data_IF_338341076538
#
_entry.id   IF_338341076538
#
_cell.length_a   1.000
_cell.length_b   1.000
_cell.length_c   1.000
_cell.angle_alpha   90.00
_cell.angle_beta   90.00
_cell.angle_gamma   90.00
#
_symmetry.space_group_name_H-M   'P 1'
#
loop_
_entity.id
_entity.type
_entity.pdbx_description
1 polymer ?
#
# COMPACT_ATOMS: atom_id res chain seq x y z
N UNK A 1 -12.77 -3.48 12.39
CA UNK A 1 -11.62 -3.53 10.98
C UNK A 1 -11.87 -4.58 10.45
N UNK A 2 -11.42 -3.85 8.79
CA UNK A 2 -11.81 -4.34 7.98
C UNK A 2 -10.15 -4.23 7.23
N UNK A 3 -9.75 -5.52 6.39
CA UNK A 3 -8.48 -5.38 5.68
C UNK A 3 -9.03 -4.51 4.36
N UNK A 4 -8.13 -3.79 3.88
CA UNK A 4 -7.79 -2.80 2.73
C UNK A 4 -7.04 -3.33 2.23
N UNK A 5 -6.76 -3.07 0.58
CA UNK A 5 -5.47 -2.51 -0.29
C UNK A 5 -5.93 -1.58 -0.89
N UNK A 6 -4.94 -0.33 -0.11
CA UNK A 6 -4.57 0.72 -1.15
C UNK A 6 -3.57 0.63 -2.05
N UNK A 7 -3.69 1.36 -3.08
CA UNK A 7 -2.93 1.43 -4.70
C UNK A 7 -2.74 3.03 -4.44
N UNK A 8 -0.97 3.33 -4.13
CA UNK A 8 -0.40 4.11 -3.19
C UNK A 8 0.46 4.76 -4.42
N UNK A 9 1.03 5.85 -4.29
CA UNK A 9 2.06 7.11 -4.89
C UNK A 9 3.11 7.28 -3.42
N UNK A 10 4.61 7.99 -4.49
CA UNK A 10 5.31 8.44 -3.63
C UNK A 10 4.95 9.81 -2.49
N UNK A 11 3.81 10.01 -3.21
CA UNK A 11 3.25 11.29 -2.97
C UNK A 11 2.13 10.85 -0.93
N UNK A 12 1.82 9.68 -1.48
CA UNK A 12 0.78 9.40 -0.83
C UNK A 12 1.50 8.67 1.44
N UNK A 13 2.36 8.04 0.20
CA UNK A 13 3.67 7.35 1.49
C UNK A 13 4.36 8.90 1.89
N UNK A 14 4.73 9.79 1.53
CA UNK A 14 5.29 10.99 2.37
C UNK A 14 3.82 11.94 3.11
N UNK A 15 3.15 11.76 2.64
CA UNK A 15 1.77 12.28 3.56
C UNK A 15 1.57 11.23 4.98
N UNK A 16 1.69 10.24 4.81
CA UNK A 16 1.44 9.30 5.40
C UNK A 16 2.33 9.05 6.63
N UNK A 17 3.43 9.13 6.23
CA UNK A 17 5.07 9.81 6.96
C UNK A 17 5.11 11.35 7.84
N UNK A 18 4.22 11.88 7.32
CA UNK A 18 3.86 13.43 7.68
C UNK A 18 2.82 13.08 8.97
N UNK A 19 2.33 11.89 9.01
CA UNK A 19 1.10 11.79 9.85
C UNK A 19 -0.18 12.33 9.36
N UNK A 20 -0.32 12.30 7.90
CA UNK A 20 -1.58 13.17 7.52
C UNK A 20 -2.22 11.62 6.73
N UNK A 21 -3.91 11.74 6.97
CA UNK A 21 -4.40 11.40 6.47
C UNK A 21 -4.41 10.92 4.34
N UNK A 22 -4.39 9.55 4.19
CA UNK A 22 -4.64 9.81 2.73
C UNK A 22 -5.70 9.18 2.57
N UNK A 23 -6.04 9.30 1.41
CA UNK A 23 -7.32 8.38 0.42
C UNK A 23 -6.56 8.22 -1.08
N UNK A 24 -7.06 7.41 -1.38
CA UNK A 24 -6.25 6.04 -2.81
C UNK A 24 -7.35 5.20 -3.05
N UNK A 25 -7.45 4.93 -4.64
CA UNK A 25 -8.13 3.28 -4.62
C UNK A 25 -7.61 2.49 -3.86
N UNK A 26 -9.26 1.92 -3.11
CA UNK A 26 -9.12 0.93 -2.03
C UNK A 26 -9.87 -0.36 -2.73
N UNK A 27 -9.21 -1.23 -2.27
CA UNK A 27 -9.61 -2.92 -3.09
C UNK A 27 -9.73 -3.74 -1.87
N UNK A 28 -11.14 -4.30 -1.88
CA UNK A 28 -11.95 -4.62 -0.72
C UNK A 28 -11.75 -6.15 -0.75
N UNK A 29 -11.10 -7.02 -0.36
CA UNK A 29 -11.62 -8.53 -0.77
C UNK A 29 -12.88 -8.86 -0.46
N UNK A 30 -13.18 -9.53 -1.47
CA UNK A 30 -14.50 -10.41 -1.91
C UNK A 30 -14.76 -11.69 -0.59
N UNK A 31 -13.95 -12.20 0.11
CA UNK A 31 -14.23 -12.93 1.00
C UNK A 31 -12.80 -12.76 1.71
N UNK A 32 -13.24 -12.97 3.40
CA UNK A 32 -11.75 -12.96 4.56
C UNK A 32 -10.94 -13.68 4.39
N UNK A 33 -11.29 -14.97 3.41
CA UNK A 33 -9.84 -15.88 2.95
C UNK A 33 -8.85 -15.49 2.27
N UNK A 34 -7.81 -16.45 2.37
CA UNK A 34 -6.43 -16.31 1.42
C UNK A 34 -6.93 -15.86 0.10
N UNK A 35 -7.58 -16.51 -0.28
CA UNK A 35 -7.91 -16.27 -1.83
C UNK A 35 -8.29 -14.40 -2.22
N UNK A 36 -9.71 -14.23 -1.37
CA UNK A 36 -10.11 -12.64 -1.30
C UNK A 36 -9.56 -12.21 -0.89
N UNK A 37 -7.93 -11.86 -0.41
CA UNK A 37 -7.15 -11.09 0.21
C UNK A 37 -5.70 -11.08 -1.14
N UNK A 38 -5.82 -12.38 -1.52
CA UNK A 38 -4.57 -12.31 -2.46
C UNK A 38 -5.28 -11.63 -4.14
N UNK A 39 -6.42 -11.69 -4.60
CA UNK A 39 -7.42 -11.50 -5.39
C UNK A 39 -7.08 -9.65 -5.43
N UNK A 40 -7.68 -8.82 -4.11
CA UNK A 40 -7.65 -7.93 -3.68
C UNK A 40 -6.15 -7.15 -3.62
N UNK A 41 -5.86 -7.81 -2.82
CA UNK A 41 -3.95 -7.10 -2.98
C UNK A 41 -3.43 -7.15 -4.90
N UNK A 42 -3.52 -8.37 -5.44
CA UNK A 42 -2.87 -8.17 -7.36
C UNK A 42 -3.72 -7.64 -8.01
N UNK A 43 -4.88 -7.23 -7.58
CA UNK A 43 -5.44 -5.55 -7.96
C UNK A 43 -4.88 -4.42 -7.74
N UNK A 44 -5.06 -4.16 -6.63
CA UNK A 44 -4.03 -2.75 -6.48
C UNK A 44 -2.95 -2.83 -6.76
N UNK A 45 -1.55 -4.03 -6.86
CA UNK A 45 -0.76 -4.06 -7.39
C UNK A 45 -0.70 -3.49 -8.72
N UNK A 46 -1.61 -3.30 -9.53
CA UNK A 46 -1.74 -3.29 -10.94
C UNK A 46 -1.82 -1.62 -11.35
N UNK A 47 -2.22 -0.75 -10.29
CA UNK A 47 -2.62 0.48 -10.17
C UNK A 47 -1.46 1.87 -9.71
N UNK A 48 -0.36 0.93 -9.24
CA UNK A 48 0.61 1.77 -8.47
C UNK A 48 1.91 1.13 -8.20
N UNK A 49 2.78 2.13 -7.79
CA UNK A 49 4.11 1.25 -7.33
C UNK A 49 4.31 0.69 -5.90
N UNK A 50 2.90 0.85 -4.37
CA UNK A 50 3.15 0.70 -3.33
C UNK A 50 1.58 0.01 -3.59
N UNK A 51 1.85 -1.01 -2.72
CA UNK A 51 0.42 -2.01 -1.88
C UNK A 51 0.59 -1.12 -0.62
N UNK A 52 -0.64 -1.05 0.15
CA UNK A 52 -0.72 -0.88 1.62
C UNK A 52 -1.76 -1.36 1.75
N UNK A 53 -1.21 -2.94 2.98
CA UNK A 53 -1.97 -2.86 3.40
C UNK A 53 -2.58 -2.44 4.69
N UNK A 54 -4.03 -2.13 4.94
CA UNK A 54 -4.76 -1.19 6.30
C UNK A 54 -6.25 -1.69 6.61
N UNK A 55 -6.23 -1.81 8.13
CA UNK A 55 -6.62 -2.05 8.82
C UNK A 55 -7.63 -1.24 9.25
N UNK A 56 -9.15 -0.78 8.58
CA UNK A 56 -9.86 0.51 8.99
C UNK A 56 -10.88 -0.09 9.93
N UNK A 57 -11.77 0.87 9.88
CA UNK A 57 -13.47 0.91 10.26
C UNK A 57 -14.39 0.66 8.95
N UNK A 58 -14.14 1.14 8.49
CA UNK A 58 -14.96 1.38 7.05
C UNK A 58 -14.58 1.46 5.54
N UNK A 59 -14.93 0.54 4.47
CA UNK A 59 -14.31 0.47 3.34
C UNK A 59 -14.49 1.74 2.86
N UNK A 60 -13.14 2.78 2.75
CA UNK A 60 -13.23 4.43 2.20
C UNK A 60 -12.83 4.91 3.16
N UNK A 61 -13.00 5.28 4.45
CA UNK A 61 -12.35 5.76 5.57
C UNK A 61 -10.96 6.10 4.56
N UNK A 62 -10.27 7.59 5.50
CA UNK A 62 -8.61 7.84 4.85
C UNK A 62 -8.27 7.53 5.99
N UNK A 63 -7.08 7.03 5.15
CA UNK A 63 -6.23 5.88 6.02
C UNK A 63 -4.96 6.53 6.75
N UNK A 64 -4.85 6.18 7.84
CA UNK A 64 -3.40 7.00 8.68
C UNK A 64 -2.05 5.57 9.11
N UNK A 65 -1.12 6.71 9.46
CA UNK A 65 -0.13 5.55 9.44
C UNK A 65 -0.27 4.61 10.91
N UNK A 66 -1.42 4.17 11.51
CA UNK A 66 -1.73 3.84 12.52
C UNK A 66 -2.91 2.74 12.38
N UNK A 67 -3.64 2.85 10.85
CA UNK A 67 -4.23 1.44 10.26
C UNK A 67 -3.41 0.78 9.17
N UNK A 68 -2.23 1.07 8.94
CA UNK A 68 -1.33 0.41 7.94
C UNK A 68 -0.98 -0.95 8.86
N UNK A 69 -0.86 -1.94 8.44
CA UNK A 69 -0.02 -3.03 8.91
C UNK A 69 1.12 -3.44 8.05
N UNK A 70 1.16 -2.83 6.51
CA UNK A 70 2.32 -3.41 6.07
C UNK A 70 2.28 -2.52 4.57
N UNK A 71 3.50 -2.34 3.98
CA UNK A 71 3.87 -2.26 2.62
C UNK A 71 4.78 -2.93 1.63
N UNK A 72 3.47 -2.77 0.41
CA UNK A 72 4.51 -3.90 -0.82
C UNK A 72 4.84 -3.24 -2.05
N UNK A 73 6.71 -2.85 -1.92
CA UNK A 73 6.94 -1.90 -3.12
C UNK A 73 7.25 -2.95 -4.30
N UNK A 74 7.20 -2.59 -5.16
CA UNK A 74 7.94 -2.94 -6.73
C UNK A 74 8.99 -2.22 -6.83
N UNK A 75 9.97 -3.34 -6.54
CA UNK A 75 11.58 -2.31 -6.71
C UNK A 75 11.96 -2.65 -8.21
N UNK A 76 11.58 -3.37 -8.99
CA UNK A 76 11.75 -3.63 -10.55
C UNK A 76 10.75 -4.29 -11.45
N UNK A 77 11.23 -4.56 -12.51
CA UNK A 77 10.07 -5.15 -13.17
C UNK A 77 9.61 -6.43 -13.42
N UNK A 78 9.89 -7.13 -12.18
CA UNK A 78 9.45 -8.69 -12.14
C UNK A 78 8.59 -8.87 -11.56
N UNK A 79 7.25 -8.06 -11.29
CA UNK A 79 6.32 -7.81 -10.51
C UNK A 79 6.15 -8.46 -9.19
N UNK A 80 7.28 -8.94 -8.79
CA UNK A 80 7.51 -9.34 -7.23
C UNK A 80 7.75 -7.87 -6.64
N UNK A 81 6.62 -8.22 -5.52
CA UNK A 81 6.71 -6.91 -4.62
C UNK A 81 7.74 -7.24 -3.20
N UNK A 82 8.39 -6.39 -2.86
CA UNK A 82 9.18 -6.41 -1.48
C UNK A 82 8.18 -6.31 -0.44
N UNK A 83 7.90 -6.54 0.87
CA UNK A 83 7.65 -6.44 2.05
C UNK A 83 8.08 -5.72 3.16
N UNK A 84 7.81 -4.79 3.54
CA UNK A 84 8.13 -3.64 4.22
C UNK A 84 6.79 -3.60 5.71
N UNK A 85 7.42 -3.47 6.77
CA UNK A 85 6.40 -3.01 8.06
C UNK A 85 6.03 -1.64 7.82
N UNK A 86 5.09 -1.48 9.14
CA UNK A 86 5.06 -0.13 9.39
C UNK A 86 5.83 1.03 9.45
N UNK A 87 6.94 0.19 10.59
CA UNK A 87 7.87 0.98 10.72
C UNK A 87 9.01 1.31 10.25
N UNK A 88 8.95 0.58 8.51
CA UNK A 88 10.09 1.06 7.98
C UNK A 88 9.62 1.90 6.74
N UNK A 89 8.34 2.96 6.75
CA UNK A 89 7.99 3.76 6.12
C UNK A 89 9.71 4.83 5.39
N UNK A 90 10.55 4.73 6.22
CA UNK A 90 11.57 5.70 5.57
C UNK A 90 12.28 4.72 4.55
N UNK A 91 12.60 3.58 5.03
CA UNK A 91 12.71 2.34 4.06
C UNK A 91 12.30 2.35 2.41
N UNK A 92 10.92 2.41 2.96
CA UNK A 92 9.89 2.22 1.37
C UNK A 92 10.20 4.02 0.88
N UNK A 93 10.25 4.92 1.36
CA UNK A 93 10.38 6.25 0.99
C UNK A 93 12.20 6.33 -0.06
N UNK A 94 12.64 5.41 0.32
CA UNK A 94 14.22 5.23 0.02
C UNK A 94 13.81 4.36 -1.00
N UNK A 95 13.30 3.26 -0.70
CA UNK A 95 12.97 2.42 -2.21
C UNK A 95 12.49 3.33 -3.47
N UNK A 96 11.61 4.28 -2.98
CA UNK A 96 10.81 4.60 -4.12
C UNK A 96 11.38 5.41 -4.78
N UNK A 97 11.83 6.57 -4.20
CA UNK A 97 13.13 7.31 -4.77
C UNK A 97 14.37 6.73 -5.76
N UNK A 98 14.51 5.77 -5.64
CA UNK A 98 15.65 5.18 -6.16
C UNK A 98 15.29 3.98 -6.99
N UNK A 99 13.96 3.86 -7.10
CA UNK A 99 13.58 3.22 -8.28
C UNK A 99 12.75 3.91 -9.49
N UNK A 100 12.56 5.58 -8.86
CA UNK A 100 12.70 6.41 -10.42
C UNK A 100 13.47 6.09 -11.69
N UNK A 101 12.37 5.54 -12.35
CA UNK A 101 12.90 5.26 -13.96
C UNK A 101 12.92 6.52 -14.19
N UNK A 102 14.29 6.97 -15.30
CA UNK A 102 14.53 7.53 -16.15
C UNK A 102 12.95 7.37 -16.95
N UNK A 103 12.75 8.26 -17.43
CA UNK A 103 11.64 8.56 -18.41
C UNK A 103 11.95 8.12 -19.77
#
# INVERSE_FOLDING_TARGET
>A
MIRIYLSATLGDVEALAAGQAVTADAFMPASDDEEGEFAAFGEASQHGPVVIAADVEAGGAPVTIDDVASFHVALDDSGDLAWFATQEIDAVLLALRSTAFPT
#
